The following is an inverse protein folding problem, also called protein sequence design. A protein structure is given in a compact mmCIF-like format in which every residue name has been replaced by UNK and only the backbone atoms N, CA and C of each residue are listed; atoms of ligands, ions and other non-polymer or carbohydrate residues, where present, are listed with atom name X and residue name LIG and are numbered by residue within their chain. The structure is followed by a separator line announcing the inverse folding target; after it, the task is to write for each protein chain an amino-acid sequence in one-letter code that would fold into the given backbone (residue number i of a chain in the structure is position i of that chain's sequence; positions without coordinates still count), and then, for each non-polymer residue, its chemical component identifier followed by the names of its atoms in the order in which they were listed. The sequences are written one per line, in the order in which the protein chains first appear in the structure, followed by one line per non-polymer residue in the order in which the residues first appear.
data_IF_236743829043
#
_entry.id   IF_236743829043
#
_cell.length_a   1.000
_cell.length_b   1.000
_cell.length_c   1.000
_cell.angle_alpha   90.00
_cell.angle_beta   90.00
_cell.angle_gamma   90.00
#
_symmetry.space_group_name_H-M   'P 1'
#
loop_
_entity.id
_entity.type
_entity.pdbx_description
1 polymer ?
#
# COMPACT_ATOMS: atom_id res chain seq x y z
N UNK A 1 -10.75 -11.86 -18.88
CA UNK A 1 -9.21 -11.00 -18.72
C UNK A 1 -8.71 -10.58 -18.06
N UNK A 2 -7.84 -10.72 -17.63
CA UNK A 2 -7.16 -9.69 -16.50
C UNK A 2 -6.76 -8.65 -17.10
N UNK A 3 -7.55 -7.70 -16.24
CA UNK A 3 -6.94 -6.20 -16.93
C UNK A 3 -6.00 -5.46 -15.75
N UNK A 4 -4.76 -4.96 -15.67
CA UNK A 4 -4.27 -4.04 -15.06
C UNK A 4 -4.90 -2.44 -14.62
N UNK A 5 -5.22 -1.63 -13.31
CA UNK A 5 -6.19 -0.47 -13.43
C UNK A 5 -5.17 0.53 -12.56
N UNK A 6 -4.17 -0.42 -11.31
CA UNK A 6 -3.81 0.69 -10.49
C UNK A 6 -2.27 -0.57 -10.00
N UNK A 7 -1.18 0.82 -10.39
CA UNK A 7 0.17 -0.16 -9.81
C UNK A 7 0.63 1.36 -9.20
N UNK A 8 0.69 1.48 -7.92
CA UNK A 8 0.74 2.66 -7.27
C UNK A 8 1.46 2.31 -5.66
N UNK A 9 2.90 3.64 -5.57
CA UNK A 9 3.86 3.19 -4.52
C UNK A 9 3.56 4.76 -4.40
N UNK A 10 3.19 4.88 -1.89
CA UNK A 10 2.95 6.74 -1.66
C UNK A 10 3.67 6.05 -0.89
N UNK A 11 4.68 7.32 -0.48
CA UNK A 11 5.35 7.70 0.87
C UNK A 11 4.63 8.66 1.75
N UNK A 12 3.92 7.35 2.58
CA UNK A 12 2.68 8.44 3.43
C UNK A 12 3.03 8.95 5.24
N UNK A 13 4.21 8.86 5.37
CA UNK A 13 4.87 9.44 6.54
C UNK A 13 6.83 9.21 6.69
N UNK A 14 7.02 10.00 7.25
CA UNK A 14 8.53 9.94 7.82
C UNK A 14 8.58 9.15 9.47
N UNK A 15 9.22 8.38 9.82
CA UNK A 15 9.63 7.90 11.01
C UNK A 15 11.10 7.45 11.24
N UNK A 16 11.55 7.63 12.53
CA UNK A 16 12.57 7.56 12.84
C UNK A 16 12.84 5.69 13.85
N UNK A 17 13.80 5.14 12.85
CA UNK A 17 13.92 3.86 13.73
C UNK A 17 15.46 3.97 13.21
N UNK A 18 15.68 2.95 14.90
CA UNK A 18 17.17 2.92 15.42
C UNK A 18 17.99 4.26 15.10
N UNK A 19 17.45 5.33 15.04
CA UNK A 19 18.01 6.58 14.82
C UNK A 19 18.58 6.99 13.37
N UNK A 20 17.79 6.54 12.65
CA UNK A 20 17.59 7.02 11.13
C UNK A 20 16.46 6.84 10.78
N UNK A 21 16.58 7.88 9.76
CA UNK A 21 15.14 8.33 9.11
C UNK A 21 14.60 7.24 7.73
N UNK A 22 13.68 7.33 8.67
CA UNK A 22 12.77 6.06 7.68
C UNK A 22 11.41 6.65 6.81
N UNK A 23 11.17 6.44 5.67
CA UNK A 23 9.87 6.38 4.80
C UNK A 23 8.65 5.07 5.22
N UNK A 24 7.84 5.43 5.00
CA UNK A 24 7.00 4.53 4.95
C UNK A 24 6.09 4.83 4.26
N UNK A 25 6.01 3.89 3.70
CA UNK A 25 5.64 3.68 2.07
C UNK A 25 3.94 2.31 2.30
N UNK A 26 3.29 3.18 0.88
CA UNK A 26 2.18 2.26 1.07
C UNK A 26 2.23 1.81 -0.76
N UNK A 27 1.95 0.70 -0.96
CA UNK A 27 1.64 0.03 -2.21
C UNK A 27 -0.20 -0.68 -2.25
N UNK A 28 -0.16 -0.31 -3.41
CA UNK A 28 -1.18 -1.04 -4.22
C UNK A 28 -1.47 -1.72 -5.47
N UNK A 29 -1.76 -3.03 -6.16
CA UNK A 29 -1.71 -3.31 -7.39
C UNK A 29 -2.92 -4.08 -7.37
N UNK A 30 -3.60 -2.88 -8.42
CA UNK A 30 -4.85 -3.15 -8.60
C UNK A 30 -4.95 -4.24 -9.97
N UNK A 31 -6.22 -4.93 -10.42
CA UNK A 31 -6.41 -5.92 -11.42
C UNK A 31 -7.95 -6.35 -11.45
N UNK A 32 -8.44 -6.51 -12.72
CA UNK A 32 -9.95 -6.26 -13.03
C UNK A 32 -9.64 -7.88 -13.75
N UNK A 33 -10.51 -8.91 -13.39
CA UNK A 33 -11.54 -9.76 -13.85
C UNK A 33 -12.43 -9.69 -14.99
N UNK A 34 -12.65 -9.19 -16.08
CA UNK A 34 -13.72 -8.85 -17.45
C UNK A 34 -14.66 -9.58 -16.87
N UNK A 35 -14.54 -11.37 -16.60
CA UNK A 35 -15.02 -12.69 -16.78
C UNK A 35 -15.69 -12.61 -15.52
N UNK A 36 -15.45 -12.16 -14.34
CA UNK A 36 -15.93 -12.30 -13.20
C UNK A 36 -16.39 -11.23 -12.55
N UNK A 37 -16.35 -10.24 -13.67
CA UNK A 37 -16.41 -8.11 -12.61
C UNK A 37 -15.87 -8.70 -11.78
N UNK A 38 -14.67 -9.18 -11.15
CA UNK A 38 -14.00 -8.77 -9.96
C UNK A 38 -12.64 -8.17 -9.99
N UNK A 39 -12.77 -6.82 -9.35
CA UNK A 39 -11.32 -6.04 -8.92
C UNK A 39 -10.95 -6.96 -7.54
N UNK A 40 -9.62 -7.03 -7.81
CA UNK A 40 -8.77 -7.82 -6.70
C UNK A 40 -7.86 -6.08 -6.74
N UNK A 41 -7.43 -5.98 -5.64
CA UNK A 41 -6.49 -5.03 -4.91
C UNK A 41 -5.43 -5.61 -3.96
N UNK A 42 -4.46 -6.06 -4.21
CA UNK A 42 -3.20 -6.05 -3.50
C UNK A 42 -2.55 -4.53 -2.96
N UNK A 43 -2.14 -5.06 -1.73
CA UNK A 43 -2.22 -3.85 -0.33
C UNK A 43 -1.07 -4.39 0.15
N UNK A 44 -0.09 -3.30 0.28
CA UNK A 44 1.28 -3.61 1.08
C UNK A 44 2.13 -2.36 1.53
N UNK A 45 2.47 -2.75 2.70
CA UNK A 45 3.44 -1.60 3.26
C UNK A 45 4.69 -1.50 3.94
N UNK A 46 5.79 -0.98 3.71
CA UNK A 46 6.67 -0.95 4.04
C UNK A 46 8.02 -0.06 4.31
N UNK A 47 8.56 -0.12 5.09
CA UNK A 47 9.51 1.45 5.37
C UNK A 47 10.85 1.09 4.59
N UNK A 48 11.28 2.16 4.18
CA UNK A 48 12.53 1.98 2.85
C UNK A 48 13.64 3.55 3.62
N UNK A 49 15.15 3.07 4.24
CA UNK A 49 16.13 3.52 4.47
C UNK A 49 15.99 5.29 3.77
N UNK A 50 15.61 6.25 3.94
CA UNK A 50 16.73 7.64 3.33
C UNK A 50 17.71 7.73 3.20
N UNK A 51 18.84 7.05 4.35
CA UNK A 51 19.90 7.44 3.84
C UNK A 51 21.20 6.18 2.85
N UNK A 52 22.64 6.75 2.33
CA UNK A 52 22.64 6.18 1.56
C UNK A 52 23.40 5.14 1.42
N UNK A 53 23.65 4.62 2.84
CA UNK A 53 24.29 3.68 3.23
C UNK A 53 23.60 2.26 3.48
N UNK A 54 21.91 2.32 3.05
CA UNK A 54 21.06 1.09 3.23
C UNK A 54 20.26 2.10 2.01
N UNK A 55 20.65 2.86 1.25
CA UNK A 55 19.39 2.62 -0.10
C UNK A 55 18.98 1.35 -0.66
N UNK A 56 17.84 1.18 -1.10
CA UNK A 56 16.95 0.01 -1.35
C UNK A 56 16.64 -1.10 -0.82
N UNK A 57 17.39 -0.64 0.86
CA UNK A 57 16.56 -1.83 2.13
C UNK A 57 15.23 -1.78 2.75
N UNK A 58 14.20 -2.39 2.07
CA UNK A 58 13.11 -2.28 2.65
C UNK A 58 12.76 -3.69 3.80
N UNK A 59 11.93 -2.79 5.06
CA UNK A 59 11.54 -3.74 5.97
C UNK A 59 9.95 -3.87 6.37
N UNK A 60 9.53 -4.55 7.25
CA UNK A 60 8.22 -4.35 7.31
C UNK A 60 8.21 -4.92 8.78
N UNK A 61 8.31 -3.69 9.68
CA UNK A 61 8.34 -3.82 10.62
C UNK A 61 6.92 -4.28 11.38
N UNK A 62 6.83 -5.16 12.51
CA UNK A 62 5.94 -5.70 13.20
C UNK A 62 4.44 -4.72 13.39
N UNK A 63 4.69 -3.50 13.72
CA UNK A 63 3.60 -2.53 13.89
C UNK A 63 2.96 -2.29 12.35
N UNK A 64 3.31 -2.70 11.41
CA UNK A 64 2.40 -1.93 10.23
C UNK A 64 1.74 -2.87 10.15
N UNK A 65 0.86 -2.43 9.14
CA UNK A 65 -0.54 -3.48 8.72
C UNK A 65 -0.06 -4.78 8.07
N UNK A 66 -0.65 -6.16 8.03
CA UNK A 66 0.21 -7.27 7.17
C UNK A 66 -0.14 -7.33 5.93
N UNK A 67 0.20 -7.22 4.90
CA UNK A 67 0.13 -7.21 3.93
C UNK A 67 -1.94 -7.99 3.37
N UNK A 68 -2.51 -7.30 2.32
CA UNK A 68 -3.85 -7.66 2.22
C UNK A 68 -4.10 -7.92 1.13
N UNK A 69 -5.15 -8.45 0.60
CA UNK A 69 -6.12 -8.43 -0.50
C UNK A 69 -7.12 -8.18 -0.57
N UNK A 70 -8.08 -7.69 -1.17
CA UNK A 70 -9.24 -7.05 -1.10
C UNK A 70 -9.73 -7.47 -2.56
N UNK A 71 -11.02 -8.23 -2.48
CA UNK A 71 -11.34 -8.29 -3.85
C UNK A 71 -13.26 -7.86 -3.49
N UNK A 72 -13.09 -7.14 -4.53
CA UNK A 72 -15.03 -6.67 -4.92
C UNK A 72 -15.40 -7.10 -5.96
N UNK A 73 -16.70 -7.19 -6.39
CA UNK A 73 -17.49 -7.52 -7.38
C UNK A 73 -17.93 -5.75 -7.89
N UNK A 74 -17.46 -5.48 -8.99
CA UNK A 74 -17.25 -4.28 -9.63
C UNK A 74 -17.51 -3.95 -11.17
N UNK A 75 -18.29 -3.31 -11.78
CA UNK A 75 -17.69 -3.27 -13.06
C UNK A 75 -16.95 -2.70 -13.59
N UNK A 76 -16.06 -2.59 -14.62
CA UNK A 76 -14.97 -2.42 -15.50
C UNK A 76 -14.90 -0.90 -15.35
N UNK A 77 -15.81 -0.41 -15.19
CA UNK A 77 -15.87 1.54 -15.46
C UNK A 77 -16.02 2.28 -14.28
N UNK A 78 -16.03 1.62 -12.83
CA UNK A 78 -15.73 1.70 -11.76
C UNK A 78 -15.36 1.30 -10.89
N UNK A 79 -14.84 0.55 -11.45
CA UNK A 79 -13.46 -0.55 -10.88
C UNK A 79 -12.23 0.25 -10.54
N UNK A 80 -12.08 1.30 -11.40
CA UNK A 80 -10.69 2.54 -11.34
C UNK A 80 -10.74 3.22 -10.04
N UNK A 81 -12.00 3.79 -9.82
CA UNK A 81 -12.33 4.63 -8.74
C UNK A 81 -12.58 3.95 -7.01
N UNK A 82 -13.23 2.54 -7.27
CA UNK A 82 -13.46 1.85 -6.28
C UNK A 82 -11.44 1.25 -6.20
N UNK A 83 -11.20 0.94 -6.91
CA UNK A 83 -9.37 0.56 -6.87
C UNK A 83 -8.18 1.90 -5.56
N UNK A 84 -9.08 2.97 -5.70
CA UNK A 84 -8.01 4.21 -5.18
C UNK A 84 -8.50 4.74 -3.90
N UNK A 85 -10.01 4.29 -3.73
CA UNK A 85 -10.88 4.36 -2.49
C UNK A 85 -10.23 3.51 -1.72
N UNK A 86 -10.12 2.42 -1.87
CA UNK A 86 -9.52 1.14 -1.13
C UNK A 86 -8.10 0.94 -0.77
N UNK A 87 -7.60 2.01 -1.64
CA UNK A 87 -5.82 2.71 -1.67
C UNK A 87 -5.62 3.86 -0.93
N UNK A 88 -6.63 4.41 -0.95
CA UNK A 88 -6.98 5.59 0.25
C UNK A 88 -7.31 5.23 1.46
N UNK A 89 -7.84 4.12 1.53
CA UNK A 89 -8.47 3.65 2.79
C UNK A 89 -7.46 2.82 3.63
N UNK A 90 -6.47 1.91 2.81
CA UNK A 90 -5.29 1.20 2.98
C UNK A 90 -4.30 2.66 3.75
N UNK A 91 -3.91 3.71 3.08
CA UNK A 91 -3.07 4.80 3.51
C UNK A 91 -3.30 5.16 4.78
N UNK A 92 -4.84 5.55 4.83
CA UNK A 92 -5.21 5.81 6.45
C UNK A 92 -4.76 5.10 7.75
N UNK A 93 -4.74 3.50 7.14
CA UNK A 93 -5.06 2.77 7.89
C UNK A 93 -3.38 2.13 8.54
N UNK A 94 -2.10 2.66 7.65
CA UNK A 94 -0.98 2.60 7.90
C UNK A 94 -0.03 3.87 8.48
N UNK A 95 -1.01 4.67 8.44
CA UNK A 95 -1.37 6.12 9.42
C UNK A 95 -1.48 5.98 10.28
N UNK A 96 -2.47 5.22 10.72
CA UNK A 96 -2.92 5.32 11.89
C UNK A 96 -2.04 4.26 12.79
N UNK A 97 -0.96 3.07 12.08
CA UNK A 97 -0.61 1.97 12.63
C UNK A 97 0.43 2.31 13.15
N UNK A 98 1.42 3.75 12.55
CA UNK A 98 2.11 4.88 13.01
C UNK A 98 2.74 4.24 14.67
N UNK A 99 3.97 4.06 15.45
CA UNK A 99 4.64 4.02 16.26
C UNK A 99 4.24 5.79 16.65
N UNK A 100 3.33 6.22 17.74
CA UNK A 100 3.09 7.24 18.27
C UNK A 100 4.53 7.35 19.32
N UNK A 101 5.51 8.35 18.32
CA UNK A 101 6.43 8.95 19.74
C UNK A 101 5.96 9.18 20.61
N UNK A 102 6.78 8.45 21.76
CA UNK A 102 6.35 8.97 23.14
C UNK A 102 7.10 10.34 23.50
#
# INVERSE_FOLDING_TARGET
MIHGLLDATQVVATVELDGAPHEVCCEAEASHDRRTNLLTVRLHAFVRAMEQDHIGETATPAWLPEPETVTESVDLDEAHEMAEDIFASWNRRVLAALPRNP
#
